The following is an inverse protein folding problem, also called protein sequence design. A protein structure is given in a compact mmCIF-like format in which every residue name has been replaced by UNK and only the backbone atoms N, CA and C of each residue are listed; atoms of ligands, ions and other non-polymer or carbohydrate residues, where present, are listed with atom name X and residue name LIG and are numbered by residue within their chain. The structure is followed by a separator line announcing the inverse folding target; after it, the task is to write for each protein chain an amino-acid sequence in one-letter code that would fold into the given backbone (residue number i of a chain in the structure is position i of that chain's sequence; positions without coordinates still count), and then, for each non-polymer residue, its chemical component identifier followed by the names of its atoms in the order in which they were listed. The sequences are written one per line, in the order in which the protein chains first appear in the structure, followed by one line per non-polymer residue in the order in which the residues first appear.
data_IF_160730442329
#
_entry.id   IF_160730442329
#
_cell.length_a   1.000
_cell.length_b   1.000
_cell.length_c   1.000
_cell.angle_alpha   90.00
_cell.angle_beta   90.00
_cell.angle_gamma   90.00
#
_symmetry.space_group_name_H-M   'P 1'
#
loop_
_entity.id
_entity.type
_entity.pdbx_description
1 polymer ?
#
# COMPACT_ATOMS: atom_id res chain seq x y z
N UNK A 1 20.98 -17.80 -38.10
CA UNK A 1 20.67 -16.80 -37.13
C UNK A 1 19.62 -16.99 -36.40
N UNK A 2 20.01 -16.82 -34.93
CA UNK A 2 19.27 -16.73 -34.25
C UNK A 2 19.15 -15.60 -32.96
N UNK A 3 17.44 -15.17 -32.90
CA UNK A 3 17.44 -13.66 -32.58
C UNK A 3 17.03 -14.05 -30.77
N UNK A 4 18.50 -13.89 -29.91
CA UNK A 4 18.32 -14.01 -28.53
C UNK A 4 17.68 -12.68 -28.10
N UNK A 5 16.74 -13.39 -27.57
CA UNK A 5 15.95 -11.71 -26.64
C UNK A 5 15.48 -12.30 -25.06
N UNK A 6 16.98 -11.94 -24.58
CA UNK A 6 17.37 -11.86 -23.24
C UNK A 6 16.25 -10.93 -22.73
N UNK A 7 15.47 -10.74 -21.67
CA UNK A 7 14.54 -10.31 -21.22
C UNK A 7 15.30 -10.07 -19.89
N UNK A 8 15.91 -9.00 -19.75
CA UNK A 8 16.60 -8.08 -18.22
C UNK A 8 15.48 -7.77 -17.16
N UNK A 9 15.65 -9.20 -16.49
CA UNK A 9 14.80 -9.24 -15.16
C UNK A 9 15.75 -8.58 -14.26
N UNK A 10 15.12 -7.45 -13.49
CA UNK A 10 16.07 -6.20 -12.98
C UNK A 10 15.58 -5.10 -11.96
N UNK A 11 15.16 -5.66 -11.06
CA UNK A 11 14.31 -4.11 -9.86
C UNK A 11 13.11 -5.03 -9.83
N UNK A 12 12.57 -5.60 -9.37
CA UNK A 12 11.09 -6.21 -8.05
C UNK A 12 11.48 -5.78 -6.98
N UNK A 13 12.74 -5.08 -6.29
CA UNK A 13 13.44 -5.19 -5.19
C UNK A 13 12.80 -3.86 -4.03
N UNK A 14 11.53 -3.14 -4.60
CA UNK A 14 11.67 -2.27 -3.82
C UNK A 14 10.20 -1.75 -3.65
N UNK A 15 9.23 -2.17 -4.44
CA UNK A 15 7.59 -1.92 -4.71
C UNK A 15 7.09 -1.83 -2.86
N UNK A 16 7.05 -3.05 -2.27
CA UNK A 16 6.85 -3.27 -0.62
C UNK A 16 7.45 -2.58 0.07
N UNK A 17 8.55 -1.86 -0.07
CA UNK A 17 8.94 -0.91 0.89
C UNK A 17 8.40 0.50 0.41
N UNK A 18 8.44 1.07 -0.41
CA UNK A 18 7.58 2.41 -0.62
C UNK A 18 5.80 2.34 -0.65
N UNK A 19 5.32 1.00 -0.76
CA UNK A 19 3.91 0.88 -0.06
C UNK A 19 4.06 0.79 1.39
N UNK A 20 4.87 0.27 1.91
CA UNK A 20 4.51 -0.06 3.48
C UNK A 20 5.20 1.46 4.16
N UNK A 21 6.19 2.27 3.36
CA UNK A 21 6.34 3.24 4.41
C UNK A 21 5.06 4.74 4.31
N UNK A 22 4.32 4.40 3.47
CA UNK A 22 3.37 5.34 3.35
C UNK A 22 2.07 5.46 3.99
N UNK A 23 1.71 3.88 4.24
CA UNK A 23 0.63 3.38 4.66
C UNK A 23 0.38 2.85 6.15
N UNK A 24 1.57 3.23 6.68
CA UNK A 24 1.93 2.54 8.63
C UNK A 24 1.13 3.01 9.58
N UNK A 25 -0.33 4.09 9.36
CA UNK A 25 -0.97 5.54 10.01
C UNK A 25 -2.00 3.91 10.84
N UNK A 26 -2.16 2.80 10.30
CA UNK A 26 -3.49 1.58 11.06
C UNK A 26 -2.80 0.61 11.31
N UNK A 27 -1.75 -0.04 11.45
CA UNK A 27 -2.16 -1.27 11.65
C UNK A 27 -0.63 -1.72 12.73
N UNK A 28 -1.27 -1.62 14.27
CA UNK A 28 -0.25 -2.19 15.55
C UNK A 28 -0.36 -3.69 15.36
N UNK A 29 0.38 -4.00 15.03
CA UNK A 29 0.87 -5.87 15.38
C UNK A 29 2.45 -5.69 15.95
N UNK A 30 2.11 -5.89 17.50
CA UNK A 30 3.56 -5.81 17.99
C UNK A 30 3.81 -7.42 18.50
N UNK A 31 4.48 -7.86 18.37
CA UNK A 31 4.82 -9.32 18.66
C UNK A 31 6.70 -9.13 19.06
N UNK A 32 6.63 -9.40 20.46
CA UNK A 32 7.80 -9.17 21.32
C UNK A 32 9.33 -9.38 20.50
N UNK A 33 10.32 -8.96 20.84
CA UNK A 33 11.33 -9.00 21.67
C UNK A 33 12.64 -8.27 20.98
N UNK A 34 13.24 -7.20 21.89
CA UNK A 34 14.50 -6.82 22.45
C UNK A 34 14.69 -6.50 23.72
N UNK A 35 15.18 -7.39 24.59
CA UNK A 35 15.95 -6.71 25.91
C UNK A 35 17.55 -5.63 25.05
N UNK A 36 17.57 -4.25 26.35
CA UNK A 36 18.71 -3.80 26.51
C UNK A 36 18.30 -2.70 27.80
N UNK A 37 18.64 -3.09 28.49
CA UNK A 37 19.74 -2.79 29.43
C UNK A 37 19.84 -0.88 30.12
N UNK A 38 19.90 -0.89 31.24
CA UNK A 38 19.90 0.24 32.26
C UNK A 38 20.97 1.10 31.52
N UNK A 39 20.50 2.53 31.99
CA UNK A 39 21.54 3.47 32.34
C UNK A 39 21.12 4.60 33.53
N UNK A 40 21.19 4.36 34.65
CA UNK A 40 21.19 5.34 35.31
C UNK A 40 22.05 7.12 35.27
N UNK A 41 21.14 7.91 35.28
CA UNK A 41 21.46 8.86 35.19
C UNK A 41 21.06 9.66 36.49
N UNK A 42 21.70 10.66 37.14
CA UNK A 42 21.46 11.12 38.96
C UNK A 42 21.03 12.44 38.27
N UNK A 43 20.36 12.81 39.44
CA UNK A 43 19.49 14.25 39.28
C UNK A 43 20.21 15.40 39.24
N UNK A 44 19.76 16.14 38.39
CA UNK A 44 20.01 17.59 38.58
C UNK A 44 19.06 18.51 39.10
N UNK A 45 19.10 19.13 40.27
CA UNK A 45 18.26 19.70 40.73
C UNK A 45 17.95 21.09 40.23
N UNK A 46 16.86 21.76 40.22
CA UNK A 46 16.70 22.51 39.77
C UNK A 46 16.17 23.98 41.44
N UNK A 47 16.82 25.27 40.94
CA UNK A 47 15.97 26.67 41.68
C UNK A 47 16.69 27.43 41.61
N UNK A 48 16.78 28.78 41.17
CA UNK A 48 15.91 29.98 40.26
C UNK A 48 17.02 30.76 40.37
N UNK A 49 16.95 32.01 39.50
CA UNK A 49 17.60 33.32 39.64
C UNK A 49 16.75 33.90 38.31
N UNK A 50 15.84 35.22 39.10
CA UNK A 50 14.88 35.69 38.40
C UNK A 50 16.12 37.02 37.42
N UNK A 51 16.14 37.00 36.39
CA UNK A 51 15.75 38.89 36.33
C UNK A 51 14.89 39.18 34.61
N UNK A 52 13.88 39.91 34.64
CA UNK A 52 13.17 40.00 33.73
C UNK A 52 13.71 40.68 32.17
N UNK A 53 13.24 40.26 31.37
CA UNK A 53 13.17 41.45 30.12
C UNK A 53 12.36 40.95 29.48
N UNK A 54 11.03 42.03 29.76
CA UNK A 54 9.89 41.67 28.12
C UNK A 54 10.24 42.17 27.36
N UNK A 55 10.34 41.54 26.11
CA UNK A 55 10.11 41.70 24.68
C UNK A 55 9.12 41.29 24.12
N UNK A 56 8.16 42.09 24.15
CA UNK A 56 6.75 41.42 23.55
C UNK A 56 7.01 41.59 21.80
N UNK A 57 7.10 40.14 21.32
CA UNK A 57 6.59 39.90 20.00
C UNK A 57 6.73 40.41 18.57
N UNK A 58 7.86 40.21 17.82
CA UNK A 58 7.10 39.90 16.43
C UNK A 58 7.80 38.37 15.46
N UNK A 59 7.77 37.04 15.90
CA UNK A 59 7.83 35.90 15.61
C UNK A 59 6.22 35.45 14.83
N UNK A 60 6.39 35.66 13.29
CA UNK A 60 5.61 35.55 12.26
C UNK A 60 6.61 34.28 12.22
N UNK A 61 5.77 33.38 13.24
CA UNK A 61 5.95 31.86 13.12
C UNK A 61 4.54 31.46 11.77
N UNK A 62 5.12 31.33 10.54
CA UNK A 62 4.50 30.72 9.34
C UNK A 62 4.39 29.45 10.39
N UNK A 63 3.66 28.94 11.37
CA UNK A 63 3.44 27.27 11.23
C UNK A 63 2.37 27.24 10.39
N UNK A 64 2.25 27.10 9.17
CA UNK A 64 1.20 26.91 8.42
C UNK A 64 1.17 25.42 8.44
N UNK A 65 0.82 24.63 9.48
CA UNK A 65 0.50 22.90 9.70
C UNK A 65 -0.68 22.72 10.24
N UNK A 66 -1.73 23.14 8.87
CA UNK A 66 -2.94 22.46 9.21
C UNK A 66 -2.55 21.59 8.16
N UNK A 67 -2.79 20.25 7.73
CA UNK A 67 -3.13 18.93 7.38
C UNK A 67 -4.22 19.45 6.94
N UNK A 68 -4.54 19.81 6.23
CA UNK A 68 -5.91 20.97 5.37
C UNK A 68 -5.79 19.73 3.94
N UNK A 69 -5.59 18.86 4.57
CA UNK A 69 -5.97 17.60 2.99
C UNK A 69 -7.18 17.73 3.05
N UNK A 70 -7.55 18.26 1.79
CA UNK A 70 -8.99 18.47 0.75
C UNK A 70 -9.87 17.01 1.62
N UNK A 71 -11.20 17.44 2.05
CA UNK A 71 -11.62 15.89 2.15
C UNK A 71 -11.66 14.96 1.32
N UNK A 72 -11.38 13.59 1.79
CA UNK A 72 -10.56 12.23 0.86
C UNK A 72 -11.98 11.81 0.34
N UNK A 73 -12.08 12.15 -1.14
CA UNK A 73 -12.85 11.52 -2.02
C UNK A 73 -12.93 9.59 -1.64
N UNK A 74 -14.05 9.12 -1.49
CA UNK A 74 -14.18 7.96 -1.64
C UNK A 74 -14.67 7.09 -2.82
N UNK A 75 -13.41 6.44 -2.84
CA UNK A 75 -12.82 5.62 -4.22
C UNK A 75 -14.62 4.20 -4.55
N UNK A 76 -14.66 3.92 -5.79
CA UNK A 76 -15.57 3.16 -5.86
C UNK A 76 -15.90 1.89 -5.32
N UNK A 77 -16.27 1.10 -3.86
CA UNK A 77 -16.05 0.11 -2.83
C UNK A 77 -16.38 -1.06 -4.14
N UNK A 78 -14.96 -2.21 -3.65
CA UNK A 78 -15.14 -3.17 -4.27
C UNK A 78 -14.88 -4.00 -3.23
N UNK A 79 -16.07 -5.25 -3.09
CA UNK A 79 -16.45 -6.61 -2.02
C UNK A 79 -16.05 -7.55 -2.64
N UNK A 80 -15.95 -7.92 -3.98
CA UNK A 80 -15.05 -8.74 -4.45
C UNK A 80 -14.12 -8.71 -5.70
N UNK A 81 -13.00 -9.81 -6.16
CA UNK A 81 -12.11 -10.01 -6.86
C UNK A 81 -12.50 -9.21 -8.03
N UNK A 82 -13.72 -9.89 -8.63
CA UNK A 82 -14.15 -9.33 -9.69
C UNK A 82 -14.67 -8.22 -9.81
N UNK A 83 -15.12 -7.66 -9.00
CA UNK A 83 -15.79 -5.67 -8.73
C UNK A 83 -14.01 -4.94 -9.10
N UNK A 84 -13.32 -5.71 -8.20
CA UNK A 84 -11.75 -5.10 -7.91
C UNK A 84 -11.38 -5.26 -9.18
N UNK A 85 -11.27 -5.68 -9.94
CA UNK A 85 -10.17 -6.31 -11.33
C UNK A 85 -11.51 -4.98 -12.34
N UNK A 86 -12.13 -5.06 -12.11
CA UNK A 86 -13.13 -4.60 -13.18
C UNK A 86 -13.51 -2.93 -12.87
N UNK A 87 -12.91 -2.25 -11.73
CA UNK A 87 -12.71 -1.18 -11.67
C UNK A 87 -11.48 -0.80 -11.48
N UNK A 88 -10.41 -1.66 -11.16
CA UNK A 88 -8.78 -1.33 -11.81
C UNK A 88 -8.69 -1.22 -13.07
N UNK A 89 -9.55 -2.22 -13.70
CA UNK A 89 -9.39 -2.08 -16.17
C UNK A 89 -10.34 -0.76 -16.14
N UNK A 90 -11.33 -0.36 -15.35
CA UNK A 90 -11.86 0.84 -16.32
C UNK A 90 -11.67 1.81 -15.98
N UNK A 91 -11.02 2.11 -14.78
CA UNK A 91 -10.46 3.47 -14.11
C UNK A 91 -8.73 3.72 -14.70
N UNK A 92 -8.05 2.22 -15.14
CA UNK A 92 -6.84 2.70 -15.84
C UNK A 92 -7.05 3.03 -17.04
N UNK A 93 -8.00 2.36 -17.87
CA UNK A 93 -8.60 3.39 -18.99
C UNK A 93 -8.77 4.84 -18.81
N UNK A 94 -9.16 4.96 -17.75
CA UNK A 94 -10.04 6.68 -17.74
C UNK A 94 -8.38 7.23 -17.20
N UNK A 95 -7.73 6.77 -16.53
CA UNK A 95 -6.38 7.70 -16.07
C UNK A 95 -5.39 7.40 -17.19
N UNK A 96 -5.18 6.85 -18.53
CA UNK A 96 -4.53 6.78 -19.77
C UNK A 96 -5.03 8.28 -20.21
N UNK A 97 -6.27 7.70 -20.72
CA UNK A 97 -6.85 9.19 -21.25
C UNK A 97 -6.45 10.61 -20.58
N UNK A 98 -6.64 10.83 -19.25
CA UNK A 98 -6.20 12.16 -19.06
C UNK A 98 -4.71 12.20 -18.70
N UNK A 99 -3.43 10.98 -18.66
CA UNK A 99 -2.27 11.05 -18.87
C UNK A 99 -1.77 11.30 -20.33
N UNK A 100 -2.38 11.28 -21.39
CA UNK A 100 -2.64 11.41 -22.79
C UNK A 100 -2.47 12.98 -23.60
N UNK A 101 -3.16 13.87 -22.77
CA UNK A 101 -3.88 15.19 -22.97
C UNK A 101 -2.01 16.24 -21.84
N UNK A 102 -2.51 17.46 -22.06
CA UNK A 102 -2.35 18.49 -21.21
C UNK A 102 -2.86 18.41 -19.69
N UNK A 103 -1.98 18.12 -18.66
CA UNK A 103 -1.95 17.96 -17.28
C UNK A 103 -2.66 19.38 -16.56
N UNK A 104 -3.55 19.99 -17.03
CA UNK A 104 -4.49 21.20 -16.39
C UNK A 104 -4.51 20.50 -14.96
N UNK A 105 -4.84 21.70 -14.34
CA UNK A 105 -5.17 21.92 -12.73
C UNK A 105 -6.75 20.89 -12.56
N UNK A 106 -7.47 21.33 -13.48
CA UNK A 106 -8.64 20.53 -13.74
C UNK A 106 -8.37 19.05 -14.41
N UNK A 107 -7.86 18.28 -14.87
CA UNK A 107 -7.07 17.22 -15.11
C UNK A 107 -6.51 16.79 -14.05
N UNK A 108 -5.26 17.63 -13.31
CA UNK A 108 -5.01 16.85 -11.97
C UNK A 108 -5.76 16.34 -10.69
N UNK A 109 -6.94 17.51 -10.73
CA UNK A 109 -8.41 17.32 -10.16
C UNK A 109 -8.89 15.90 -10.03
N UNK A 110 -9.17 15.74 -10.96
CA UNK A 110 -9.59 14.32 -12.24
C UNK A 110 -8.95 13.18 -11.83
N UNK A 111 -7.83 13.00 -11.94
CA UNK A 111 -6.55 12.07 -11.77
C UNK A 111 -6.70 11.79 -10.27
N UNK A 112 -6.71 12.95 -9.25
CA UNK A 112 -6.68 12.70 -8.21
C UNK A 112 -8.01 11.74 -7.17
N UNK A 113 -8.95 12.32 -7.92
CA UNK A 113 -10.48 11.54 -7.57
C UNK A 113 -9.89 10.67 -8.13
N UNK A 114 -10.29 9.74 -9.03
CA UNK A 114 -10.24 8.89 -9.56
C UNK A 114 -9.22 7.40 -8.77
N UNK A 115 -7.79 8.25 -9.02
CA UNK A 115 -6.90 7.23 -7.81
C UNK A 115 -7.49 6.90 -6.70
N UNK A 116 -7.94 6.98 -6.18
CA UNK A 116 -8.94 6.84 -4.53
C UNK A 116 -9.70 4.95 -5.54
N UNK A 117 -10.63 5.02 -6.33
CA UNK A 117 -11.20 3.79 -6.78
C UNK A 117 -9.98 3.17 -7.29
N UNK A 118 -8.81 3.53 -8.08
CA UNK A 118 -7.74 2.23 -7.99
C UNK A 118 -7.23 2.03 -6.86
N UNK A 119 -6.92 3.14 -6.18
CA UNK A 119 -6.57 2.64 -4.48
C UNK A 119 -7.56 1.26 -3.81
N UNK A 120 -8.60 1.94 -4.16
CA UNK A 120 -9.45 0.26 -3.52
C UNK A 120 -9.18 -0.58 -4.04
N UNK A 121 -9.48 -0.85 -5.37
CA UNK A 121 -9.46 -1.94 -6.21
C UNK A 121 -7.95 -2.62 -5.99
N UNK A 122 -6.86 -1.96 -6.09
CA UNK A 122 -5.37 -2.47 -5.59
C UNK A 122 -5.46 -2.92 -4.54
N UNK A 123 -5.99 -2.79 -3.19
CA UNK A 123 -6.48 -3.15 -1.93
C UNK A 123 -6.81 -4.07 -1.89
N UNK A 124 -8.18 -4.39 -2.58
CA UNK A 124 -8.79 -5.55 -2.66
C UNK A 124 -7.89 -6.79 -3.19
N UNK A 125 -7.49 -6.50 -4.55
CA UNK A 125 -6.65 -7.74 -5.49
C UNK A 125 -5.28 -7.98 -4.76
N UNK A 126 -4.99 -6.49 -3.86
CA UNK A 126 -3.80 -7.38 -2.97
C UNK A 126 -4.35 -8.38 -1.49
N UNK A 127 -5.27 -8.19 -1.51
CA UNK A 127 -5.98 -9.04 -0.79
C UNK A 127 -6.46 -10.68 -1.08
N UNK A 128 -7.17 -10.76 -2.22
CA UNK A 128 -7.13 -11.60 -2.89
C UNK A 128 -6.45 -12.62 -3.21
N UNK A 129 -5.28 -11.45 -3.97
CA UNK A 129 -3.95 -12.66 -4.60
C UNK A 129 -3.31 -12.66 -3.25
N UNK A 130 -3.20 -12.64 -2.25
CA UNK A 130 -2.68 -13.29 -0.79
C UNK A 130 -3.46 -14.24 -0.38
N UNK A 131 -4.79 -14.56 -0.57
CA UNK A 131 -5.28 -16.29 -0.29
C UNK A 131 -5.41 -16.94 -1.31
N UNK A 132 -4.92 -16.50 -3.20
CA UNK A 132 -4.89 -16.80 -3.80
C UNK A 132 -3.38 -18.10 -4.20
N UNK A 133 -2.27 -17.21 -2.59
CA UNK A 133 -0.98 -17.56 -3.12
C UNK A 133 -1.27 -18.68 -1.80
N UNK A 134 -2.02 -18.69 -0.72
CA UNK A 134 -2.59 -19.76 0.06
C UNK A 134 -3.07 -21.39 0.08
N UNK A 135 -4.20 -20.92 -1.53
CA UNK A 135 -4.34 -22.03 -1.79
C UNK A 135 -3.65 -22.58 -2.71
N UNK A 136 -2.56 -21.62 -3.46
CA UNK A 136 -2.01 -22.24 -4.52
C UNK A 136 -0.50 -23.30 -3.52
N UNK A 137 -0.30 -23.22 -2.06
CA UNK A 137 0.26 -23.46 -1.57
C UNK A 137 -0.19 -24.91 -1.29
N UNK A 138 -1.41 -24.71 -0.71
CA UNK A 138 -1.91 -26.18 -0.41
C UNK A 138 -1.88 -27.34 -1.34
N UNK A 139 -2.37 -26.82 -2.56
CA UNK A 139 -1.62 -27.73 -4.29
C UNK A 139 0.05 -28.52 -3.93
N UNK A 140 0.94 -27.34 -4.18
CA UNK A 140 2.15 -27.84 -3.97
C UNK A 140 2.63 -28.54 -2.70
N UNK A 141 2.03 -28.56 -1.35
CA UNK A 141 2.01 -29.52 -0.70
C UNK A 141 1.06 -30.85 -0.61
N UNK A 142 0.34 -30.87 -1.04
CA UNK A 142 -0.29 -32.01 -1.61
C UNK A 142 0.52 -33.00 -2.31
N UNK A 143 0.86 -31.83 -3.38
CA UNK A 143 1.99 -32.57 -4.46
C UNK A 143 2.95 -33.13 -4.11
N UNK A 144 3.72 -32.99 -2.99
CA UNK A 144 4.27 -33.45 -2.61
C UNK A 144 4.32 -34.69 -1.73
N UNK A 145 2.75 -34.96 -0.98
CA UNK A 145 2.51 -35.53 -0.46
C UNK A 145 1.65 -37.05 -1.02
N UNK A 146 1.29 -37.10 -2.33
CA UNK A 146 0.79 -37.78 -3.23
C UNK A 146 -0.69 -38.10 -2.71
N UNK A 147 -1.37 -36.50 -2.42
CA UNK A 147 -2.61 -36.29 -2.00
C UNK A 147 -3.14 -36.22 -3.38
N UNK A 148 -3.87 -36.90 -3.98
CA UNK A 148 -4.13 -36.25 -5.10
C UNK A 148 -5.54 -35.57 -5.41
N UNK A 149 -6.20 -35.94 -4.00
CA UNK A 149 -7.34 -35.44 -3.85
C UNK A 149 -7.81 -33.95 -3.66
N UNK A 150 -6.99 -33.29 -2.93
CA UNK A 150 -6.84 -32.33 -2.11
C UNK A 150 -5.78 -31.03 -3.33
N UNK A 151 -4.63 -31.83 -4.10
CA UNK A 151 -4.17 -31.46 -5.23
C UNK A 151 -5.29 -30.97 -6.13
N UNK A 152 -5.89 -32.05 -6.46
CA UNK A 152 -7.21 -31.87 -7.68
C UNK A 152 -8.29 -30.32 -7.30
N UNK A 153 -8.35 -30.38 -6.09
CA UNK A 153 -9.46 -29.37 -5.18
C UNK A 153 -9.57 -27.99 -5.29
N UNK A 154 -7.99 -27.76 -4.67
CA UNK A 154 -7.28 -26.86 -4.60
C UNK A 154 -6.77 -26.38 -5.70
N UNK A 155 -6.70 -27.00 -6.44
CA UNK A 155 -6.06 -26.82 -7.93
C UNK A 155 -7.56 -26.15 -8.70
N UNK A 156 -8.61 -26.67 -8.47
CA UNK A 156 -9.67 -25.88 -9.68
C UNK A 156 -9.92 -24.66 -8.63
N UNK A 157 -9.89 -24.93 -7.58
CA UNK A 157 -10.44 -23.39 -6.34
C UNK A 157 -9.20 -22.11 -7.02
N UNK A 158 -7.67 -22.83 -6.99
CA UNK A 158 -6.80 -21.57 -7.58
C UNK A 158 -7.24 -21.35 -8.73
N UNK A 159 -7.55 -21.86 -9.64
CA UNK A 159 -7.41 -21.76 -11.05
C UNK A 159 -9.23 -20.89 -11.49
N UNK A 160 -9.96 -21.15 -11.09
CA UNK A 160 -11.07 -20.30 -10.87
C UNK A 160 -10.99 -18.88 -10.35
N UNK A 161 -10.26 -18.42 -9.05
CA UNK A 161 -10.10 -17.66 -8.65
C UNK A 161 -8.80 -16.77 -9.75
N UNK A 162 -7.83 -17.34 -9.73
CA UNK A 162 -6.71 -16.73 -11.24
C UNK A 162 -7.13 -16.12 -12.14
N UNK A 163 -7.86 -16.94 -12.92
CA UNK A 163 -8.39 -16.64 -14.27
C UNK A 163 -9.53 -15.30 -14.04
N UNK A 164 -10.05 -14.81 -13.10
CA UNK A 164 -10.55 -13.49 -12.82
C UNK A 164 -9.30 -12.26 -13.13
N UNK A 165 -7.85 -12.50 -12.46
CA UNK A 165 -6.70 -11.87 -12.95
C UNK A 165 -6.74 -11.44 -14.24
N UNK A 166 -6.56 -12.66 -14.69
CA UNK A 166 -6.26 -12.70 -16.20
C UNK A 166 -7.11 -12.53 -17.43
N UNK A 167 -7.68 -11.94 -17.35
CA UNK A 167 -9.33 -11.67 -18.95
C UNK A 167 -8.95 -10.31 -19.01
#
# INVERSE_FOLDING_TARGET
MLINIAVNFASSANWQQIFQQHWSGRYSYVKLHAKYSHLHIRGITMKPLFSALFITACVLAFTATADDRPDHFKGKQADTLEQAVANFTEYNAKLKVLLSAELTPQAMAEIHQLTYTLEVALEKIHSETGKLKDTLEQVHIASERMDTATAKQSGDSYLNAAQTLVK
#
